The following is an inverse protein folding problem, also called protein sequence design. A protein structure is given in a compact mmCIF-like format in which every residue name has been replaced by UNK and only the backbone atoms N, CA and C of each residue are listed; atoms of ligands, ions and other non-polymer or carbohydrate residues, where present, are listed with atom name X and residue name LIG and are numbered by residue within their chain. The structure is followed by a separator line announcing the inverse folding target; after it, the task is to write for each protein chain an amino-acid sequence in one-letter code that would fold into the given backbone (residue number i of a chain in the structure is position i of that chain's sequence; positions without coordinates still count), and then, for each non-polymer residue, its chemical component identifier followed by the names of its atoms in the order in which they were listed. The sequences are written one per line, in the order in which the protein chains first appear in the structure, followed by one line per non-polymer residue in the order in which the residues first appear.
data_IF_920010245937
#
_entry.id   IF_920010245937
#
_cell.length_a   1.000
_cell.length_b   1.000
_cell.length_c   1.000
_cell.angle_alpha   90.00
_cell.angle_beta   90.00
_cell.angle_gamma   90.00
#
_symmetry.space_group_name_H-M   'P 1'
#
loop_
_entity.id
_entity.type
_entity.pdbx_description
1 polymer ?
#
# COMPACT_ATOMS: atom_id res chain seq x y z
N UNK A 1 4.13 22.45 -7.70
CA UNK A 1 3.09 22.06 -6.58
C UNK A 1 3.54 20.72 -6.32
N UNK A 2 3.76 19.50 -5.13
CA UNK A 2 3.92 18.71 -4.71
C UNK A 2 2.68 18.06 -5.19
N UNK A 3 3.00 16.72 -5.99
CA UNK A 3 1.57 15.85 -6.48
C UNK A 3 1.71 14.58 -5.90
N UNK A 4 0.51 14.21 -5.09
CA UNK A 4 0.11 13.65 -4.60
C UNK A 4 -0.35 12.18 -4.90
N UNK A 5 -0.22 11.29 -4.51
CA UNK A 5 -0.47 9.71 -4.74
C UNK A 5 -1.56 8.61 -3.99
N UNK A 6 -1.82 7.82 -4.22
CA UNK A 6 -2.63 6.87 -3.14
C UNK A 6 -1.64 5.55 -3.77
N UNK A 7 -1.43 4.37 -2.74
CA UNK A 7 -1.11 3.28 -2.73
C UNK A 7 -2.03 2.55 -2.14
N UNK A 8 -2.87 1.45 -2.93
CA UNK A 8 -3.45 0.55 -2.55
C UNK A 8 -3.53 -0.84 -2.18
N UNK A 9 -3.23 -1.13 -0.93
CA UNK A 9 -2.71 -2.32 -0.49
C UNK A 9 -3.70 -3.31 -0.78
N UNK A 10 -3.55 -4.29 -1.54
CA UNK A 10 -5.30 -5.34 -1.93
C UNK A 10 -4.57 -6.68 -2.00
N UNK A 11 -5.37 -7.73 -0.85
CA UNK A 11 -4.82 -9.09 -0.05
C UNK A 11 -5.38 -9.81 0.65
N UNK A 12 -5.73 -11.15 0.75
CA UNK A 12 -6.55 -11.83 1.67
C UNK A 12 -6.24 -11.07 3.16
N UNK A 13 -7.14 -11.22 4.18
CA UNK A 13 -6.36 -11.41 5.50
C UNK A 13 -5.58 -12.23 5.73
N UNK A 14 -4.36 -11.28 6.68
CA UNK A 14 -3.63 -11.83 7.49
C UNK A 14 -1.94 -11.73 6.12
N UNK A 15 -2.74 -11.33 5.31
CA UNK A 15 -1.38 -10.94 3.85
C UNK A 15 -0.29 -10.50 4.66
N UNK A 16 -0.81 -9.49 5.51
CA UNK A 16 0.79 -8.39 5.82
C UNK A 16 0.41 -6.54 5.59
N UNK A 17 -0.70 -6.75 4.69
CA UNK A 17 -1.14 -5.49 4.75
C UNK A 17 -0.81 -4.22 5.88
N UNK A 18 -1.69 -4.25 6.87
CA UNK A 18 -1.16 -3.18 8.17
C UNK A 18 0.13 -3.25 8.30
N UNK A 19 1.15 -4.44 8.51
CA UNK A 19 2.52 -4.17 8.64
C UNK A 19 2.89 -2.96 7.12
N UNK A 20 3.04 -3.44 6.31
CA UNK A 20 3.37 -3.15 5.15
C UNK A 20 2.89 -1.89 4.98
N UNK A 21 1.90 -1.27 5.43
CA UNK A 21 1.18 0.18 5.55
C UNK A 21 2.32 1.08 6.28
N UNK A 22 2.46 0.68 7.71
CA UNK A 22 3.73 0.91 8.78
C UNK A 22 5.14 1.50 8.27
N UNK A 23 5.73 0.70 7.29
CA UNK A 23 6.63 0.36 6.57
C UNK A 23 6.60 1.45 5.43
N UNK A 24 5.75 1.61 4.43
CA UNK A 24 5.59 2.49 3.48
C UNK A 24 5.31 3.74 4.35
N UNK A 25 4.80 4.16 5.33
CA UNK A 25 4.21 5.47 5.85
C UNK A 25 5.60 5.86 6.29
N UNK A 26 6.49 4.92 7.32
CA UNK A 26 7.80 5.41 7.65
C UNK A 26 8.81 5.96 6.28
N UNK A 27 8.98 5.20 5.43
CA UNK A 27 9.92 5.36 4.55
C UNK A 27 9.16 6.65 3.43
N UNK A 28 8.13 6.70 3.47
CA UNK A 28 7.62 7.64 2.79
C UNK A 28 7.69 9.50 3.37
N UNK A 29 7.75 9.18 4.82
CA UNK A 29 7.87 10.24 5.58
C UNK A 29 9.37 10.83 5.47
N UNK A 30 10.28 9.53 5.80
CA UNK A 30 11.45 10.41 6.07
C UNK A 30 12.21 10.57 4.41
N UNK A 31 11.16 10.03 2.93
CA UNK A 31 11.86 11.03 2.06
C UNK A 31 10.85 12.13 1.97
N UNK A 32 10.60 13.15 3.13
CA UNK A 32 10.11 13.88 2.97
C UNK A 32 8.54 14.45 2.48
N UNK A 33 7.96 13.53 2.34
CA UNK A 33 6.00 13.24 2.01
C UNK A 33 5.31 13.32 2.97
N UNK A 34 4.56 14.69 2.86
CA UNK A 34 3.19 13.94 4.17
C UNK A 34 2.21 12.91 3.59
N UNK A 35 2.01 12.09 4.47
CA UNK A 35 1.64 11.01 4.28
C UNK A 35 0.00 10.49 4.79
N UNK A 36 -0.71 9.93 4.40
CA UNK A 36 -1.97 9.46 5.19
C UNK A 36 -2.90 8.02 5.43
N UNK A 37 -2.51 7.81 6.04
CA UNK A 37 -3.04 5.83 6.20
C UNK A 37 -4.25 5.70 6.42
N UNK A 38 -5.41 5.75 5.67
CA UNK A 38 -6.56 5.16 5.11
C UNK A 38 -6.86 3.48 5.62
N UNK A 39 -7.44 3.10 6.79
CA UNK A 39 -7.42 1.53 7.23
C UNK A 39 -8.85 1.32 7.57
N UNK A 40 -9.46 -0.03 7.84
CA UNK A 40 -10.69 -0.79 7.80
C UNK A 40 -11.58 0.41 8.84
N UNK A 41 -11.49 1.15 9.56
CA UNK A 41 -12.54 1.65 10.18
C UNK A 41 -13.25 3.09 9.50
N UNK A 42 -12.46 3.18 8.30
CA UNK A 42 -13.78 3.65 7.54
C UNK A 42 -14.45 2.84 7.21
N UNK A 43 -14.42 1.81 6.48
CA UNK A 43 -15.64 0.92 6.19
C UNK A 43 -16.71 0.22 7.08
N UNK A 44 -18.29 0.11 7.21
CA UNK A 44 -18.67 0.20 7.82
C UNK A 44 -19.09 -1.72 7.95
N UNK A 45 -18.98 -2.81 8.62
CA UNK A 45 -19.38 -3.87 8.08
C UNK A 45 -20.71 -4.10 7.92
N UNK A 46 -21.66 -3.39 8.45
CA UNK A 46 -23.34 -3.09 8.22
C UNK A 46 -23.96 -2.39 6.42
N UNK A 47 -22.79 -1.50 5.83
CA UNK A 47 -23.12 -0.95 4.61
C UNK A 47 -21.45 -0.78 4.08
N UNK A 48 -20.99 -2.15 3.58
CA UNK A 48 -19.34 -1.28 3.16
C UNK A 48 -19.45 -1.42 1.77
N UNK A 49 -20.58 -1.23 1.08
CA UNK A 49 -20.38 -0.51 -0.32
C UNK A 49 -20.14 1.04 -0.19
N UNK A 50 -20.98 2.13 0.43
CA UNK A 50 -20.67 3.31 0.98
C UNK A 50 -19.77 3.54 2.01
N UNK A 51 -19.01 2.87 2.72
CA UNK A 51 -18.19 2.61 3.10
C UNK A 51 -16.69 2.58 2.16
N UNK A 52 -16.47 1.71 1.27
CA UNK A 52 -15.69 2.01 -0.03
C UNK A 52 -15.53 2.89 -0.67
N UNK A 53 -16.86 3.38 -0.76
CA UNK A 53 -17.03 4.96 -1.58
C UNK A 53 -16.33 6.28 -1.07
N UNK A 54 -16.64 6.23 0.47
CA UNK A 54 -16.18 6.73 1.38
C UNK A 54 -14.74 6.92 1.24
N UNK A 55 -14.16 6.06 1.47
CA UNK A 55 -12.61 5.59 1.76
C UNK A 55 -12.28 6.36 0.63
N UNK A 56 -12.85 5.77 -1.33
CA UNK A 56 -11.89 6.25 -2.15
C UNK A 56 -12.23 8.17 -2.40
N UNK A 57 -13.11 8.34 -1.78
CA UNK A 57 -13.50 10.20 -2.04
C UNK A 57 -12.39 10.64 -0.83
N UNK A 58 -11.97 10.09 -0.44
CA UNK A 58 -11.28 10.76 2.05
C UNK A 58 -9.89 10.61 0.98
N UNK A 59 -9.88 9.70 -0.13
CA UNK A 59 -8.33 9.45 -0.41
C UNK A 59 -8.02 10.39 -1.76
N UNK A 60 -8.72 10.72 -2.46
CA UNK A 60 -8.75 11.20 -3.96
C UNK A 60 -8.73 12.42 -3.02
N UNK A 61 -9.36 12.92 -1.71
CA UNK A 61 -9.43 14.13 -1.74
C UNK A 61 -7.93 14.81 -1.07
N UNK A 62 -6.97 13.88 -0.49
CA UNK A 62 -5.90 13.79 0.20
C UNK A 62 -4.87 13.84 -0.93
N UNK A 63 -5.44 12.84 -2.37
CA UNK A 63 -4.63 13.04 -3.16
C UNK A 63 -4.38 14.53 -3.79
N UNK A 64 -5.00 14.74 -4.09
CA UNK A 64 -5.53 16.58 -4.57
C UNK A 64 -5.06 17.41 -3.63
N UNK A 65 -4.99 17.30 -2.38
CA UNK A 65 -4.21 17.85 -1.59
C UNK A 65 -2.03 17.92 -1.25
N UNK A 66 -2.14 17.37 -2.36
CA UNK A 66 -0.75 16.81 -2.62
C UNK A 66 -0.09 15.20 -1.49
N UNK A 67 -0.62 14.83 -0.93
CA UNK A 67 -0.09 14.07 -0.04
C UNK A 67 -0.01 12.53 -0.38
N UNK A 68 0.64 11.77 -0.23
CA UNK A 68 0.86 10.21 -0.56
C UNK A 68 0.13 9.45 0.28
N UNK A 69 -1.08 8.61 0.02
CA UNK A 69 -1.83 8.07 0.53
C UNK A 69 -1.84 6.36 0.66
N UNK A 70 -1.54 5.89 1.95
CA UNK A 70 -1.73 4.40 1.86
C UNK A 70 -3.05 3.72 2.04
N UNK A 71 -3.62 3.21 1.56
CA UNK A 71 -4.68 2.36 2.07
C UNK A 71 -4.53 0.82 2.08
N UNK A 72 -5.03 0.56 3.68
CA UNK A 72 -4.96 -0.95 3.71
C UNK A 72 -5.82 -1.54 4.86
N UNK A 73 -6.93 -1.76 3.61
CA UNK A 73 -8.34 -2.37 4.38
C UNK A 73 -9.18 -3.25 3.32
N UNK A 74 -9.68 -4.20 3.96
CA UNK A 74 -9.74 -5.78 3.79
C UNK A 74 -11.31 -5.14 2.65
N UNK A 75 -10.56 -4.66 1.87
CA UNK A 75 -11.35 -4.47 0.58
C UNK A 75 -11.54 -6.01 -1.25
N UNK A 76 -13.03 -6.79 -0.61
CA UNK A 76 -13.02 -8.08 -0.79
C UNK A 76 -13.13 -8.04 -2.79
N UNK A 77 -13.98 -7.20 -3.50
CA UNK A 77 -14.64 -7.14 -4.55
C UNK A 77 -13.41 -6.30 -5.85
N UNK A 78 -13.25 -7.20 -6.57
CA UNK A 78 -13.24 -6.30 -8.00
C UNK A 78 -13.63 -4.83 -8.77
N UNK A 79 -14.90 -4.99 -8.72
CA UNK A 79 -15.94 -3.69 -8.91
C UNK A 79 -15.70 -2.75 -7.83
N UNK A 80 -15.57 -2.63 -6.60
CA UNK A 80 -14.75 -1.72 -5.65
C UNK A 80 -13.92 -1.15 -5.86
N UNK A 81 -12.62 -2.12 -6.37
CA UNK A 81 -11.08 -2.03 -6.46
C UNK A 81 -11.17 -0.61 -7.73
N UNK A 82 -12.62 -1.36 -9.02
CA UNK A 82 -12.06 -0.54 -9.84
C UNK A 82 -12.88 0.51 -9.95
N UNK A 83 -13.33 0.73 -8.90
CA UNK A 83 -14.67 1.94 -8.36
C UNK A 83 -13.28 2.93 -7.69
N UNK A 84 -12.33 2.21 -6.77
CA UNK A 84 -11.58 3.10 -6.03
C UNK A 84 -10.82 3.71 -7.07
N UNK A 85 -9.80 3.11 -8.23
CA UNK A 85 -8.86 3.60 -9.04
C UNK A 85 -9.19 4.50 -9.59
N UNK A 86 -10.81 4.05 -10.15
CA UNK A 86 -11.58 5.62 -11.30
C UNK A 86 -11.80 6.90 -10.54
N UNK A 87 -12.22 6.40 -9.24
CA UNK A 87 -12.54 7.56 -8.14
C UNK A 87 -10.99 8.79 -7.98
N UNK A 88 -9.94 7.78 -7.51
CA UNK A 88 -8.90 8.22 -7.02
C UNK A 88 -7.94 9.01 -8.16
N UNK A 89 -7.64 8.38 -9.55
CA UNK A 89 -7.19 8.49 -10.27
C UNK A 89 -5.38 7.91 -10.41
N UNK A 90 -4.78 9.02 -9.50
CA UNK A 90 -3.35 8.61 -9.32
C UNK A 90 -3.20 7.58 -8.47
N UNK A 91 -3.31 6.05 -9.00
CA UNK A 91 -3.45 5.36 -8.34
C UNK A 91 -2.51 3.46 -8.14
N UNK A 92 -1.88 3.43 -7.28
CA UNK A 92 -1.22 2.14 -7.36
C UNK A 92 -1.17 0.95 -6.75
N UNK A 93 -2.01 -0.14 -7.49
CA UNK A 93 -2.44 -0.93 -6.35
C UNK A 93 -1.15 -2.31 -6.39
N UNK A 94 -1.09 -2.57 -5.00
CA UNK A 94 -0.20 -3.46 -4.47
C UNK A 94 -0.95 -4.57 -4.25
N UNK A 95 -0.64 -6.03 -5.29
CA UNK A 95 -1.28 -6.80 -4.40
C UNK A 95 -0.28 -7.72 -3.84
N UNK A 96 -0.47 -8.20 -2.57
CA UNK A 96 0.05 -8.95 -1.66
C UNK A 96 -0.83 -10.52 -2.04
N UNK A 97 0.19 -11.42 -2.77
CA UNK A 97 -0.30 -12.61 -2.68
C UNK A 97 0.08 -13.68 -2.05
N UNK A 98 -0.80 -13.76 -0.92
CA UNK A 98 -0.80 -15.31 -0.17
C UNK A 98 -2.00 -15.86 -0.32
N UNK A 99 -0.63 -17.22 -0.72
CA UNK A 99 -1.68 -18.07 -1.30
C UNK A 99 -2.77 -18.40 -0.25
N UNK A 100 -4.02 -19.14 -0.77
CA UNK A 100 -4.91 -19.40 0.16
C UNK A 100 -4.65 -20.73 1.28
N UNK A 101 -3.82 -21.65 0.50
CA UNK A 101 -3.62 -22.91 1.75
C UNK A 101 -2.56 -21.99 3.12
N UNK A 102 -2.52 -20.79 3.05
CA UNK A 102 -1.30 -19.98 3.68
C UNK A 102 -2.75 -18.97 4.17
N UNK A 103 -3.61 -18.22 3.69
CA UNK A 103 -4.38 -17.68 4.28
C UNK A 103 -5.63 -18.16 5.39
N UNK A 104 -5.61 -19.59 4.77
CA UNK A 104 -7.19 -20.23 5.10
C UNK A 104 -7.97 -20.13 4.27
N UNK A 105 -9.17 -20.96 4.58
CA UNK A 105 -10.65 -21.13 3.83
C UNK A 105 -11.11 -19.42 4.26
N UNK A 106 -11.25 -18.84 3.16
CA UNK A 106 -11.78 -17.32 3.30
C UNK A 106 -12.53 -16.77 2.22
N UNK A 107 -13.09 -15.95 2.51
CA UNK A 107 -14.30 -14.94 1.53
C UNK A 107 -13.30 -15.27 0.76
N UNK A 108 -14.91 -15.34 -0.87
CA UNK A 108 -14.23 -15.23 -2.42
C UNK A 108 -13.38 -13.92 -2.55
N UNK A 109 -12.56 -13.95 -2.41
CA UNK A 109 -11.10 -12.64 -2.74
C UNK A 109 -10.77 -13.11 -4.55
N UNK A 110 -11.48 -11.92 -5.11
CA UNK A 110 -10.80 -11.87 -6.68
C UNK A 110 -9.56 -11.46 -6.62
N UNK A 111 -8.32 -11.84 -7.04
CA UNK A 111 -7.10 -10.70 -7.62
C UNK A 111 -7.56 -9.87 -8.48
N UNK A 112 -6.57 -8.63 -8.14
CA UNK A 112 -6.40 -7.84 -9.29
C UNK A 112 -5.98 -8.41 -10.46
N UNK A 113 -6.44 -7.78 -11.54
CA UNK A 113 -5.90 -8.06 -13.12
C UNK A 113 -5.03 -7.62 -13.59
N UNK A 114 -4.82 -6.75 -12.66
CA UNK A 114 -3.62 -5.37 -13.52
C UNK A 114 -3.36 -4.67 -12.37
N UNK A 115 -2.63 -5.22 -10.89
CA UNK A 115 -1.98 -4.23 -10.00
C UNK A 115 -0.37 -4.15 -10.51
N UNK A 116 -0.16 -2.86 -10.06
CA UNK A 116 1.50 -2.24 -10.53
C UNK A 116 2.67 -2.99 -9.68
N UNK A 117 2.21 -3.76 -8.39
CA UNK A 117 3.16 -4.31 -8.02
C UNK A 117 2.29 -5.28 -7.52
N UNK A 118 3.14 -6.91 -7.45
CA UNK A 118 2.61 -8.06 -6.78
C UNK A 118 4.16 -8.47 -5.56
N UNK A 119 3.50 -8.64 -4.32
CA UNK A 119 4.29 -9.05 -3.64
C UNK A 119 3.96 -10.51 -3.22
N UNK A 120 4.41 -11.35 -2.74
CA UNK A 120 4.18 -12.88 -1.86
C UNK A 120 4.98 -12.50 -1.02
N UNK A 121 4.05 -12.81 0.50
CA UNK A 121 4.36 -12.48 2.24
C UNK A 121 4.92 -13.68 2.27
N UNK A 122 4.27 -14.52 1.57
CA UNK A 122 5.26 -16.52 1.99
C UNK A 122 6.95 -16.38 1.57
N UNK A 123 7.02 -15.54 0.84
CA UNK A 123 8.41 -15.73 0.13
C UNK A 123 9.54 -14.14 0.10
N UNK A 124 8.29 -13.33 -0.13
CA UNK A 124 9.48 -11.88 -0.04
C UNK A 124 8.97 -11.75 1.87
N UNK A 125 10.53 -11.13 2.37
CA UNK A 125 10.36 -10.42 3.64
C UNK A 125 9.85 -9.43 3.59
N UNK A 126 9.99 -8.57 4.74
CA UNK A 126 8.90 -7.23 4.92
C UNK A 126 10.03 -5.95 4.59
N UNK A 127 11.28 -6.44 4.30
CA UNK A 127 12.38 -5.17 3.66
C UNK A 127 12.17 -5.37 2.03
N UNK A 128 12.03 -6.55 1.67
CA UNK A 128 12.16 -7.05 0.14
C UNK A 128 10.70 -6.38 -0.64
N UNK A 129 9.67 -6.84 0.38
CA UNK A 129 8.15 -5.82 0.06
C UNK A 129 8.27 -4.44 -0.46
N UNK A 130 8.69 -4.41 0.51
CA UNK A 130 8.63 -2.30 0.63
C UNK A 130 9.39 -2.20 -0.36
N UNK A 131 11.03 -2.25 -0.60
CA UNK A 131 11.73 -2.48 -1.44
C UNK A 131 11.07 -2.13 -2.90
N UNK A 132 10.27 -3.27 -3.18
CA UNK A 132 9.93 -3.45 -4.34
C UNK A 132 8.88 -2.50 -4.76
N UNK A 133 8.05 -1.63 -3.14
CA UNK A 133 7.18 -1.20 -3.70
C UNK A 133 7.71 0.17 -4.06
N UNK A 134 8.60 0.62 -3.36
CA UNK A 134 9.33 1.78 -3.35
C UNK A 134 10.16 1.92 -5.07
N UNK A 135 10.14 0.84 -5.37
CA UNK A 135 11.10 0.98 -7.00
C UNK A 135 10.05 1.29 -8.13
N UNK A 136 8.92 0.27 -7.46
CA UNK A 136 7.88 0.48 -8.65
C UNK A 136 7.17 2.34 -8.42
N UNK A 137 7.25 2.68 -7.28
CA UNK A 137 6.64 4.21 -7.51
C UNK A 137 7.59 5.09 -7.81
N UNK A 138 9.11 4.70 -8.10
CA UNK A 138 10.22 5.39 -8.73
C UNK A 138 9.89 5.60 -10.36
N UNK A 139 9.77 4.14 -10.58
CA UNK A 139 9.16 3.63 -11.70
C UNK A 139 8.42 4.63 -12.37
N UNK A 140 6.97 4.53 -11.64
CA UNK A 140 6.08 5.42 -11.98
C UNK A 140 6.03 7.12 -11.89
N UNK A 141 6.92 6.88 -11.42
CA UNK A 141 7.22 8.63 -11.15
C UNK A 141 7.08 9.58 -9.98
N UNK A 142 6.40 8.85 -9.10
CA UNK A 142 6.02 9.03 -7.76
C UNK A 142 6.65 9.62 -7.01
N UNK A 143 8.31 8.79 -6.60
CA UNK A 143 9.21 8.86 -6.29
C UNK A 143 10.21 9.85 -6.98
N UNK A 144 11.15 10.97 -6.76
CA UNK A 144 11.84 10.71 -8.00
C UNK A 144 12.93 9.77 -7.05
N UNK A 145 14.20 9.10 -8.80
CA UNK A 145 15.16 8.35 -8.31
C UNK A 145 16.28 8.80 -7.70
N UNK A 146 16.23 9.26 -6.62
CA UNK A 146 17.14 10.44 -5.96
C UNK A 146 17.05 11.54 -6.66
N UNK A 147 17.39 12.59 -5.83
CA UNK A 147 18.36 14.16 -5.42
C UNK A 147 19.52 13.10 -5.19
N UNK A 148 20.32 13.08 -5.73
CA UNK A 148 21.80 12.76 -5.61
C UNK A 148 21.91 11.63 -4.64
N UNK A 149 21.06 11.01 -3.87
CA UNK A 149 21.05 9.63 -3.21
C UNK A 149 19.93 8.45 -3.40
N UNK A 150 20.40 7.59 -4.16
CA UNK A 150 19.43 6.74 -4.38
C UNK A 150 19.72 5.55 -3.04
N UNK A 151 18.66 4.78 -2.28
CA UNK A 151 18.80 4.01 -1.06
C UNK A 151 20.25 3.49 -0.92
N UNK A 152 21.20 4.03 -0.12
CA UNK A 152 22.51 3.55 0.28
C UNK A 152 22.30 1.91 0.49
N UNK A 153 23.34 1.23 0.75
CA UNK A 153 23.16 -0.19 1.31
C UNK A 153 23.19 0.38 2.97
N UNK A 154 23.55 1.57 3.01
CA UNK A 154 22.95 2.06 4.79
C UNK A 154 22.09 2.24 4.44
N UNK A 155 21.20 2.44 4.31
CA UNK A 155 19.71 3.26 4.12
C UNK A 155 18.86 1.63 4.24
N UNK A 156 19.64 0.58 3.42
CA UNK A 156 18.85 -0.92 3.50
C UNK A 156 18.78 -1.48 5.11
N UNK A 157 20.13 -0.70 5.38
CA UNK A 157 20.42 -1.39 6.86
C UNK A 157 20.14 -0.85 8.03
N UNK A 158 19.65 0.48 7.81
CA UNK A 158 18.82 1.60 8.87
C UNK A 158 17.41 1.00 8.94
N UNK A 159 17.09 0.95 7.78
CA UNK A 159 15.47 0.32 7.90
C UNK A 159 15.74 -1.41 8.02
N UNK A 160 16.61 -2.56 8.01
CA UNK A 160 16.83 -3.55 8.30
C UNK A 160 16.59 -3.27 10.04
N UNK A 161 17.56 -2.62 10.76
CA UNK A 161 17.84 -2.37 12.02
C UNK A 161 16.68 -2.10 12.67
N UNK A 162 15.76 -0.93 11.92
CA UNK A 162 14.55 -0.67 12.35
C UNK A 162 13.04 -1.28 12.42
N UNK A 163 13.57 -2.74 11.05
CA UNK A 163 12.86 -3.61 11.16
C UNK A 163 13.01 -4.97 12.36
N UNK A 164 13.69 -4.67 12.69
CA UNK A 164 14.27 -5.71 14.00
C UNK A 164 13.87 -5.02 15.40
N UNK A 165 14.06 -3.56 15.28
CA UNK A 165 13.22 -2.93 16.40
C UNK A 165 11.57 -2.99 16.56
N UNK A 166 11.31 -3.00 15.89
CA UNK A 166 9.95 -3.55 15.33
C UNK A 166 9.23 -4.87 15.62
N UNK A 167 10.39 -5.66 15.38
CA UNK A 167 10.07 -7.25 15.89
C UNK A 167 9.61 -8.25 14.45
N UNK A 168 10.24 -7.39 13.11
CA UNK A 168 10.25 -7.92 12.05
C UNK A 168 11.29 -8.85 11.15
N UNK A 169 12.28 -9.01 11.84
CA UNK A 169 13.22 -9.65 11.54
C UNK A 169 13.49 -10.36 13.20
#
# INVERSE_FOLDING_TARGET
MKQGFCIYLTGRAGSGKAGLAGLLQTALEDAGLEVAVLGEALVDPSDPEAGWSRLARQARDLVDGGRAVVVAARIPGRRAREAARSEIGRFVEVYLDLPEATAGPGLDFEPPKRPEAVLRPDVDGPADGLARVLRTLEILGYLSSGGEGGYSPEDEAVLRGRLSDLGYL
#
